data_IF_902111680527
#
_entry.id   IF_902111680527
#
_cell.length_a   1.000
_cell.length_b   1.000
_cell.length_c   1.000
_cell.angle_alpha   90.00
_cell.angle_beta   90.00
_cell.angle_gamma   90.00
#
_symmetry.space_group_name_H-M   'P 1'
#
loop_
_entity.id
_entity.type
_entity.pdbx_description
1 polymer ?
#
# COMPACT_ATOMS: atom_id res chain seq x y z
N UNK A 1 -3.33 6.65 6.59
CA UNK A 1 -3.49 7.19 7.90
C UNK A 1 -2.36 7.07 8.56
N UNK A 2 -2.12 8.38 9.47
CA UNK A 2 -0.99 7.93 10.63
C UNK A 2 -1.41 9.33 11.74
N UNK A 3 -1.35 8.45 12.75
CA UNK A 3 -0.92 9.70 13.78
C UNK A 3 -0.28 11.13 13.39
N UNK A 4 -0.53 11.87 12.98
CA UNK A 4 0.17 13.65 12.12
C UNK A 4 0.49 14.50 13.59
N UNK A 5 -0.47 14.28 14.67
CA UNK A 5 -0.91 15.15 15.43
C UNK A 5 -0.38 14.56 16.77
N UNK A 6 0.42 13.68 17.51
CA UNK A 6 0.50 12.57 18.68
C UNK A 6 -0.63 12.80 19.57
N UNK A 7 -1.52 12.48 19.12
CA UNK A 7 -2.87 12.61 20.18
C UNK A 7 -3.33 11.41 20.48
N UNK A 8 -2.44 10.37 19.63
CA UNK A 8 -2.96 8.30 19.93
C UNK A 8 -4.09 8.57 19.05
N UNK A 9 -4.84 8.99 18.36
CA UNK A 9 -5.73 8.83 17.63
C UNK A 9 -5.20 8.65 15.74
N UNK A 10 -5.49 7.68 15.14
CA UNK A 10 -4.90 7.92 13.62
C UNK A 10 -5.59 8.82 12.76
N UNK A 11 -5.11 9.62 12.44
CA UNK A 11 -5.20 10.70 11.24
C UNK A 11 -5.12 10.61 9.89
N UNK A 12 -6.43 11.08 9.11
CA UNK A 12 -6.43 10.44 7.36
C UNK A 12 -6.21 11.65 7.15
N UNK A 13 -5.34 10.56 5.81
CA UNK A 13 -4.64 11.77 4.81
C UNK A 13 -5.45 11.34 3.29
N UNK A 14 -5.76 12.34 2.78
CA UNK A 14 -6.73 12.39 1.47
C UNK A 14 -6.13 13.49 0.37
N UNK A 15 -5.37 12.84 -0.58
CA UNK A 15 -5.21 13.51 -1.78
C UNK A 15 -5.80 14.06 -2.77
N UNK A 16 -5.62 14.99 -3.42
CA UNK A 16 -6.68 15.44 -4.86
C UNK A 16 -5.76 15.86 -6.18
N UNK A 17 -6.53 15.37 -7.21
CA UNK A 17 -6.24 15.83 -8.41
C UNK A 17 -5.68 17.16 -8.37
N UNK A 18 -6.11 17.78 -7.79
CA UNK A 18 -5.79 19.34 -8.02
C UNK A 18 -4.36 19.55 -7.26
N UNK A 19 -3.86 18.88 -6.47
CA UNK A 19 -2.44 18.81 -6.32
C UNK A 19 -2.25 19.47 -4.58
N UNK A 20 -3.67 19.14 -3.59
CA UNK A 20 -3.20 19.58 -2.47
C UNK A 20 -3.48 18.27 -1.78
N UNK A 21 -3.20 17.94 -0.25
CA UNK A 21 -3.52 16.51 0.14
C UNK A 21 -4.71 17.64 2.15
N UNK A 22 -5.85 16.91 2.51
CA UNK A 22 -6.38 17.21 3.33
C UNK A 22 -6.27 16.35 4.67
N UNK A 23 -5.96 16.86 5.41
CA UNK A 23 -5.41 16.17 6.81
C UNK A 23 -7.01 16.10 7.28
N UNK A 24 -7.45 15.01 8.48
CA UNK A 24 -8.12 14.88 8.72
C UNK A 24 -8.21 14.17 10.43
N UNK A 25 -7.90 15.38 11.24
CA UNK A 25 -7.61 14.86 12.46
C UNK A 25 -8.31 13.53 13.34
N UNK A 26 -8.20 12.61 13.13
CA UNK A 26 -8.96 11.30 14.34
C UNK A 26 -9.10 11.82 15.94
N UNK A 27 -10.65 11.08 15.60
CA UNK A 27 -11.20 11.06 17.43
C UNK A 27 -11.06 9.57 18.22
N UNK A 28 -11.04 9.48 19.43
CA UNK A 28 -11.02 8.10 20.08
C UNK A 28 -12.33 7.47 19.38
N UNK A 29 -13.39 8.02 18.84
CA UNK A 29 -14.18 7.16 18.52
C UNK A 29 -14.48 6.96 17.03
N UNK A 30 -13.37 6.97 16.47
CA UNK A 30 -12.84 6.33 14.70
C UNK A 30 -13.43 7.46 14.08
N UNK A 31 -13.95 8.58 14.19
CA UNK A 31 -14.66 9.52 13.50
C UNK A 31 -13.29 10.79 13.49
N UNK A 32 -13.68 11.57 12.49
CA UNK A 32 -13.09 12.49 12.27
C UNK A 32 -12.82 14.03 12.90
N UNK A 33 -11.89 15.03 12.77
CA UNK A 33 -12.59 16.29 12.57
C UNK A 33 -12.61 17.09 11.71
N UNK A 34 -12.81 18.28 11.68
CA UNK A 34 -12.59 18.84 10.21
C UNK A 34 -11.10 19.59 9.74
N UNK A 35 -10.99 19.11 8.36
CA UNK A 35 -9.52 19.18 7.44
C UNK A 35 -9.10 20.20 7.55
N UNK A 36 -7.63 20.16 7.66
CA UNK A 36 -6.92 21.53 6.93
C UNK A 36 -6.32 20.55 5.78
N UNK A 37 -6.21 22.01 5.36
CA UNK A 37 -5.60 21.15 3.33
C UNK A 37 -3.98 21.69 3.58
N UNK A 38 -3.22 21.33 2.77
CA UNK A 38 -1.90 21.77 2.22
C UNK A 38 -1.55 21.27 1.09
N UNK A 39 -1.00 22.55 0.47
CA UNK A 39 -0.64 22.10 -0.82
C UNK A 39 0.63 21.02 -1.22
N UNK A 40 0.83 20.30 -2.46
CA UNK A 40 1.49 19.45 -2.97
C UNK A 40 2.21 19.58 -4.45
N UNK A 41 2.54 18.26 -5.28
CA UNK A 41 2.13 18.88 -7.21
C UNK A 41 1.06 17.87 -7.19
N UNK A 42 0.81 18.23 -8.13
CA UNK A 42 -0.43 18.30 -9.09
C UNK A 42 -0.52 16.50 -9.25
N UNK A 43 -1.68 16.39 -9.09
CA UNK A 43 -2.27 14.80 -9.45
C UNK A 43 -2.07 14.18 -8.26
N UNK A 44 -2.19 14.28 -6.87
CA UNK A 44 -1.64 12.96 -6.00
C UNK A 44 -2.70 11.56 -5.85
N UNK A 45 -1.91 10.92 -6.73
CA UNK A 45 -2.44 9.51 -6.45
C UNK A 45 -2.42 8.65 -5.39
N UNK A 46 -1.31 8.64 -4.88
CA UNK A 46 -0.69 8.22 -3.70
C UNK A 46 -0.49 8.73 -2.36
N UNK A 47 -0.52 8.60 -1.25
CA UNK A 47 0.53 9.28 0.09
C UNK A 47 0.53 8.41 0.61
N UNK A 48 1.77 8.36 1.08
CA UNK A 48 2.56 7.54 2.38
C UNK A 48 2.66 8.28 3.19
N UNK A 49 2.48 7.59 4.89
CA UNK A 49 3.08 8.44 6.24
C UNK A 49 3.99 7.49 6.78
N UNK A 50 5.41 8.45 7.40
CA UNK A 50 5.81 7.73 8.13
C UNK A 50 7.38 8.82 8.28
N UNK A 51 8.26 8.58 9.73
CA UNK A 51 9.01 9.29 10.16
C UNK A 51 10.46 9.03 9.09
N UNK A 52 10.38 10.62 8.51
CA UNK A 52 11.51 10.13 7.21
C UNK A 52 12.77 10.86 7.36
N UNK A 53 12.63 11.78 8.64
CA UNK A 53 13.59 12.78 9.25
C UNK A 53 14.08 12.23 10.60
N UNK A 54 13.71 10.94 11.29
CA UNK A 54 14.08 10.68 12.51
C UNK A 54 13.69 11.44 13.66
N UNK A 55 13.11 12.25 13.36
CA UNK A 55 12.49 12.97 14.52
C UNK A 55 11.72 12.41 15.34
N UNK A 56 10.90 11.70 15.07
CA UNK A 56 9.65 10.77 16.15
C UNK A 56 8.22 11.06 15.23
N UNK A 57 8.73 12.05 15.15
CA UNK A 57 6.91 12.18 13.79
C UNK A 57 6.48 11.51 12.66
N UNK A 58 5.58 11.33 12.06
CA UNK A 58 5.69 10.96 11.03
C UNK A 58 5.06 12.04 9.53
N UNK A 59 5.91 12.07 9.03
CA UNK A 59 5.82 13.34 7.85
C UNK A 59 4.98 12.20 6.27
N UNK A 60 4.64 13.00 5.88
CA UNK A 60 3.78 12.43 4.58
C UNK A 60 4.79 12.86 3.36
N UNK A 61 4.67 11.76 2.37
CA UNK A 61 4.98 11.41 0.89
C UNK A 61 3.87 11.59 0.04
N UNK A 62 3.62 12.21 -1.08
CA UNK A 62 2.72 11.96 -1.87
C UNK A 62 3.52 11.74 -2.78
N UNK A 63 2.32 10.94 -3.78
CA UNK A 63 2.61 10.49 -5.71
C UNK A 63 2.35 11.33 -6.36
N UNK A 64 2.67 12.46 -7.20
CA UNK A 64 2.27 13.38 -8.03
C UNK A 64 1.77 12.86 -9.49
N UNK A 65 1.00 11.98 -9.77
CA UNK A 65 1.48 11.64 -11.22
C UNK A 65 1.29 12.67 -12.33
N UNK A 66 0.53 13.71 -12.30
CA UNK A 66 0.46 14.83 -13.57
C UNK A 66 1.38 15.77 -13.42
N UNK A 67 2.10 16.50 -12.05
CA UNK A 67 3.28 16.69 -12.04
C UNK A 67 4.38 16.60 -12.24
N UNK A 68 4.97 14.59 -11.88
CA UNK A 68 5.82 13.89 -12.18
C UNK A 68 6.86 14.43 -10.98
N UNK A 69 6.47 14.33 -10.02
CA UNK A 69 7.20 14.69 -8.53
C UNK A 69 6.81 13.90 -7.61
N UNK A 70 7.67 13.59 -6.73
CA UNK A 70 6.91 13.26 -5.17
C UNK A 70 6.99 14.87 -4.17
N UNK A 71 6.04 14.60 -3.17
CA UNK A 71 6.19 15.72 -2.66
C UNK A 71 6.50 14.94 -1.07
N UNK A 72 7.12 15.99 -0.55
CA UNK A 72 7.28 15.73 0.86
C UNK A 72 7.10 16.67 2.14
N UNK A 73 6.36 16.54 2.78
CA UNK A 73 5.93 17.31 3.84
C UNK A 73 6.31 16.64 5.13
N UNK A 74 7.31 17.89 5.83
CA UNK A 74 8.06 17.47 7.27
C UNK A 74 6.89 17.82 8.46
N UNK A 75 6.63 16.94 9.24
CA UNK A 75 5.53 17.44 10.28
C UNK A 75 5.90 18.24 11.04
N UNK A 76 5.42 19.06 11.82
CA UNK A 76 5.78 19.81 12.85
C UNK A 76 5.46 18.95 14.31
N UNK A 77 4.10 18.16 14.21
CA UNK A 77 3.90 16.74 15.37
C UNK A 77 2.53 17.34 16.19
N UNK A 78 1.96 18.62 14.89
CA UNK A 78 0.51 19.27 15.85
C UNK A 78 -0.03 19.06 14.60
N UNK A 79 0.12 18.22 13.30
CA UNK A 79 -0.98 17.85 12.34
C UNK A 79 -0.47 19.47 11.61
N UNK A 80 0.69 20.17 11.51
CA UNK A 80 0.95 21.07 10.45
C UNK A 80 1.92 20.66 10.26
N UNK A 81 2.16 21.28 9.05
CA UNK A 81 3.63 20.56 7.86
C UNK A 81 4.49 22.08 7.41
N UNK A 82 5.95 22.10 7.54
CA UNK A 82 7.25 22.26 7.01
C UNK A 82 6.40 22.95 4.99
N UNK A 83 7.03 23.94 4.60
CA UNK A 83 6.63 24.11 3.32
C UNK A 83 7.39 22.56 2.15
N UNK A 84 5.97 22.24 1.50
CA UNK A 84 6.82 20.79 0.90
C UNK A 84 7.99 21.08 -0.03
N UNK A 85 8.54 20.12 0.06
CA UNK A 85 9.91 19.66 -1.15
C UNK A 85 9.59 18.51 -1.98
N UNK A 86 9.56 19.37 -3.23
CA UNK A 86 9.17 18.39 -4.25
C UNK A 86 10.62 17.73 -5.28
N UNK A 87 10.39 16.40 -5.28
CA UNK A 87 11.60 15.79 -5.74
C UNK A 87 10.96 14.94 -7.70
N UNK A 88 12.03 15.69 -8.89
CA UNK A 88 11.76 15.00 -9.51
C UNK A 88 11.39 13.94 -10.64
N UNK A 89 10.67 13.04 -10.52
CA UNK A 89 10.21 11.57 -11.55
C UNK A 89 10.88 11.65 -12.65
N UNK A 90 11.11 10.54 -13.28
CA UNK A 90 10.93 10.32 -15.11
C UNK A 90 9.54 10.32 -15.41
N UNK A 91 8.87 9.90 -14.97
CA UNK A 91 7.24 9.26 -15.12
C UNK A 91 6.39 9.68 -14.15
N UNK A 92 5.06 9.53 -14.31
CA UNK A 92 3.95 9.86 -13.22
C UNK A 92 4.55 9.28 -12.25
N UNK A 93 4.46 9.21 -11.20
CA UNK A 93 4.44 8.11 -9.87
C UNK A 93 3.30 8.46 -9.32
N UNK A 94 2.29 6.54 -9.59
CA UNK A 94 1.30 6.12 -9.50
C UNK A 94 1.41 5.83 -7.90
N UNK A 95 2.29 5.32 -7.02
CA UNK A 95 2.51 4.77 -5.61
C UNK A 95 3.82 5.42 -4.77
N UNK A 96 3.93 5.43 -3.55
CA UNK A 96 5.02 5.11 -3.29
C UNK A 96 4.75 4.67 -1.62
N UNK A 97 5.58 4.08 -1.31
CA UNK A 97 5.95 3.45 0.22
C UNK A 97 7.06 3.83 0.86
N UNK A 98 7.10 3.94 1.87
CA UNK A 98 8.37 3.99 2.92
C UNK A 98 8.92 2.70 2.96
N UNK A 99 10.67 2.54 3.26
CA UNK A 99 11.49 0.96 3.85
C UNK A 99 12.85 1.69 3.63
N UNK A 100 13.56 0.79 4.91
CA UNK A 100 14.67 0.88 4.65
C UNK A 100 15.62 0.05 4.00
N UNK A 101 15.42 0.75 2.44
CA UNK A 101 15.92 -0.59 1.32
C UNK A 101 17.36 -0.94 1.38
N UNK A 102 18.33 -0.01 2.12
CA UNK A 102 19.82 0.27 1.98
C UNK A 102 20.37 -0.69 3.52
N UNK A 103 19.64 -0.60 4.59
CA UNK A 103 20.06 -0.77 5.86
C UNK A 103 20.91 -0.01 6.37
N UNK A 104 20.58 1.60 6.14
CA UNK A 104 20.96 2.73 7.21
C UNK A 104 20.31 3.15 8.26
N UNK A 105 19.16 2.32 8.17
CA UNK A 105 18.29 2.77 9.31
C UNK A 105 17.00 4.12 9.02
N UNK A 106 17.47 4.32 8.15
CA UNK A 106 16.22 5.67 7.82
C UNK A 106 15.56 5.24 6.62
N UNK A 107 14.34 5.75 6.64
CA UNK A 107 12.73 5.19 5.70
C UNK A 107 13.44 6.44 4.34
N UNK A 108 13.90 5.55 3.40
CA UNK A 108 13.88 5.67 2.02
C UNK A 108 12.51 5.35 1.12
N UNK A 109 12.29 6.19 0.26
CA UNK A 109 10.62 6.39 -0.89
C UNK A 109 11.00 5.32 -1.92
N UNK A 110 10.18 3.88 -1.98
CA UNK A 110 9.90 3.68 -3.49
C UNK A 110 8.80 4.27 -4.18
N UNK A 111 8.95 4.50 -5.15
CA UNK A 111 7.67 4.85 -6.16
C UNK A 111 7.91 4.07 -7.54
N UNK A 112 6.28 3.83 -7.45
CA UNK A 112 5.87 3.06 -9.09
C UNK A 112 6.02 4.22 -9.80
N UNK A 113 6.43 4.25 -11.23
CA UNK A 113 6.58 5.09 -12.30
C UNK A 113 6.31 4.28 -13.50
N UNK A 114 5.47 4.39 -14.43
CA UNK A 114 5.10 3.41 -15.44
C UNK A 114 5.97 2.92 -16.04
N UNK A 115 7.38 3.05 -15.71
CA UNK A 115 8.60 2.29 -16.33
C UNK A 115 9.38 1.95 -15.52
N UNK A 116 9.51 2.42 -14.38
CA UNK A 116 10.28 2.53 -13.23
C UNK A 116 9.69 2.22 -11.99
N UNK A 117 10.45 0.90 -10.92
CA UNK A 117 10.52 1.23 -9.96
C UNK A 117 11.72 2.24 -9.38
N UNK A 118 11.59 2.99 -8.93
CA UNK A 118 12.62 4.19 -8.27
C UNK A 118 12.75 4.41 -7.02
N UNK A 119 13.68 4.66 -6.28
CA UNK A 119 14.23 4.69 -5.22
C UNK A 119 14.85 5.66 -4.99
N UNK A 120 14.17 6.60 -3.82
CA UNK A 120 14.76 8.17 -3.21
C UNK A 120 15.18 7.43 -1.69
N UNK A 121 16.85 7.64 -1.88
CA UNK A 121 17.50 7.25 -0.90
C UNK A 121 17.52 8.58 0.03
N UNK A 122 17.17 8.34 1.09
CA UNK A 122 16.95 9.37 2.35
C UNK A 122 18.44 9.55 3.21
N UNK A 123 18.96 10.96 3.41
CA UNK A 123 20.52 11.36 4.35
C UNK A 123 19.88 11.27 5.95
N UNK A 124 18.58 10.82 5.91
CA UNK A 124 18.22 10.81 7.39
C UNK A 124 17.74 11.96 7.97
N UNK A 125 17.28 13.42 6.81
CA UNK A 125 16.92 14.66 7.60
C UNK A 125 15.75 14.91 7.00
N UNK A 126 15.37 13.94 5.93
CA UNK A 126 14.42 14.36 5.27
C UNK A 126 14.22 14.91 3.80
N UNK A 127 15.63 14.69 3.54
CA UNK A 127 16.14 15.10 2.20
C UNK A 127 16.42 13.76 1.74
N UNK A 128 16.32 14.01 -0.11
CA UNK A 128 16.73 12.35 -0.99
C UNK A 128 17.36 12.62 -1.61
N UNK A 129 19.11 13.53 -1.25
CA UNK A 129 19.93 13.51 -2.47
C UNK A 129 20.04 12.34 -3.78
N UNK A 130 20.03 10.98 -3.51
CA UNK A 130 19.84 10.07 -4.28
C UNK A 130 18.92 9.05 -4.89
N UNK A 131 19.17 8.62 -6.32
CA UNK A 131 18.15 8.59 -6.79
C UNK A 131 18.54 7.25 -7.75
N UNK A 132 17.37 6.00 -7.34
CA UNK A 132 18.32 4.67 -8.17
C UNK A 132 16.71 4.38 -9.04
N UNK A 133 17.33 3.98 -10.11
CA UNK A 133 16.09 3.36 -10.96
C UNK A 133 15.67 2.11 -11.44
N UNK A 134 15.06 1.13 -11.69
CA UNK A 134 15.08 -0.29 -11.53
C UNK A 134 14.04 -0.21 -12.93
N UNK A 135 14.37 -0.30 -14.34
CA UNK A 135 13.31 -0.84 -15.10
C UNK A 135 12.36 -2.27 -14.95
N UNK A 136 11.18 -1.44 -14.61
CA UNK A 136 9.76 -1.87 -14.68
C UNK A 136 9.02 -2.07 -15.63
N UNK A 137 8.42 -2.47 -16.36
CA UNK A 137 7.27 -1.84 -17.64
C UNK A 137 6.01 -2.11 -16.94
N UNK A 138 5.21 -1.20 -16.79
CA UNK A 138 3.56 -1.16 -16.59
C UNK A 138 3.72 -1.37 -14.91
N UNK A 139 4.47 -0.88 -14.47
CA UNK A 139 4.48 -1.28 -12.66
C UNK A 139 3.27 -0.21 -12.16
N UNK A 140 2.36 -0.57 -11.11
CA UNK A 140 1.59 0.16 -11.03
C UNK A 140 1.75 0.21 -8.91
N UNK A 141 1.73 -0.88 -8.57
CA UNK A 141 2.24 -0.30 -7.13
C UNK A 141 3.03 -1.90 -6.77
N UNK A 142 3.94 -1.95 -5.35
CA UNK A 142 4.68 -2.71 -5.17
C UNK A 142 4.64 -3.01 -3.35
N UNK A 143 5.13 -4.31 -3.12
CA UNK A 143 5.04 -4.74 -1.79
C UNK A 143 6.33 -4.98 -1.61
N UNK A 144 6.96 -4.86 0.28
CA UNK A 144 8.52 -5.25 0.48
C UNK A 144 8.34 -6.06 1.04
N UNK A 145 9.63 -6.92 1.20
CA UNK A 145 9.65 -8.15 1.94
C UNK A 145 11.47 -8.59 1.75
N UNK A 146 11.54 -9.43 2.60
CA UNK A 146 12.81 -10.27 2.36
C UNK A 146 12.24 -11.64 1.95
N UNK A 147 12.53 -12.02 0.67
CA UNK A 147 11.91 -13.04 0.17
C UNK A 147 12.41 -14.24 0.05
N UNK A 148 14.23 -13.97 0.17
CA UNK A 148 15.27 -14.80 -0.24
C UNK A 148 16.07 -14.85 1.40
N UNK A 149 16.00 -14.40 2.00
CA UNK A 149 16.44 -14.28 3.25
C UNK A 149 17.64 -13.87 3.52
N UNK A 150 18.12 -12.74 2.67
CA UNK A 150 19.17 -12.71 2.50
C UNK A 150 19.92 -11.30 3.41
N UNK A 151 18.83 -10.80 4.11
CA UNK A 151 18.49 -9.62 5.17
C UNK A 151 18.59 -8.49 3.93
N UNK A 152 18.37 -8.42 2.91
CA UNK A 152 18.08 -7.19 2.01
C UNK A 152 16.43 -7.08 1.93
N UNK A 153 15.93 -5.95 1.81
CA UNK A 153 14.40 -5.71 0.99
C UNK A 153 14.58 -6.33 -0.25
N UNK A 154 13.30 -6.91 -0.33
CA UNK A 154 13.48 -7.31 -2.03
C UNK A 154 11.63 -6.54 -2.06
N UNK A 155 11.53 -6.37 -3.66
CA UNK A 155 9.93 -6.48 -3.73
C UNK A 155 9.07 -7.45 -4.46
N UNK A 156 7.62 -6.90 -4.74
CA UNK A 156 7.51 -7.55 -5.47
C UNK A 156 6.61 -6.53 -6.05
N UNK A 157 5.57 -6.51 -7.65
CA UNK A 157 5.28 -5.44 -8.31
C UNK A 157 4.06 -6.26 -9.02
N UNK A 158 3.28 -4.92 -8.96
CA UNK A 158 2.07 -5.36 -10.00
C UNK A 158 2.52 -4.78 -11.63
N UNK A 159 2.23 -5.41 -12.31
CA UNK A 159 2.50 -4.63 -13.59
C UNK A 159 1.48 -5.01 -14.98
N UNK A 160 1.05 -4.20 -15.65
CA UNK A 160 0.66 -4.31 -16.75
C UNK A 160 0.66 -3.31 -17.93
N UNK A 161 1.73 -4.02 -18.59
CA UNK A 161 2.46 -3.45 -20.06
C UNK A 161 1.80 -4.55 -21.41
N UNK A 162 2.29 -3.73 -22.65
CA UNK A 162 2.33 -4.85 -23.65
C UNK A 162 3.18 -6.18 -23.64
N UNK A 163 4.27 -5.71 -22.79
CA UNK A 163 5.28 -7.19 -22.98
C UNK A 163 5.49 -8.28 -21.71
N UNK A 164 4.78 -7.47 -20.19
CA UNK A 164 4.08 -8.43 -19.21
C UNK A 164 2.92 -8.01 -18.83
N UNK A 165 2.06 -8.90 -18.08
CA UNK A 165 1.15 -9.06 -17.29
C UNK A 165 1.02 -9.88 -15.88
N UNK A 166 1.09 -9.49 -14.78
CA UNK A 166 1.46 -10.36 -13.95
C UNK A 166 1.92 -9.64 -12.58
N UNK A 167 3.08 -10.27 -11.63
CA UNK A 167 3.63 -9.65 -10.81
C UNK A 167 5.25 -10.17 -11.00
N UNK A 168 6.15 -9.42 -10.98
CA UNK A 168 7.59 -9.52 -10.65
C UNK A 168 8.09 -9.75 -9.30
N UNK A 169 9.32 -10.30 -9.33
CA UNK A 169 10.23 -10.41 -7.86
C UNK A 169 11.54 -9.56 -8.44
N UNK A 170 11.44 -8.71 -7.75
CA UNK A 170 12.69 -7.77 -7.70
C UNK A 170 13.68 -8.37 -6.37
N UNK A 171 14.98 -8.93 -6.69
CA UNK A 171 15.51 -9.24 -5.28
C UNK A 171 16.47 -7.75 -5.41
N UNK A 172 16.52 -7.06 -4.04
CA UNK A 172 17.62 -6.19 -3.82
C UNK A 172 19.11 -6.67 -3.44
N UNK A 173 19.69 -5.97 -3.33
CA UNK A 173 21.24 -5.56 -2.95
C UNK A 173 21.77 -4.86 -2.01
N UNK A 174 20.56 -4.61 -1.16
CA UNK A 174 21.22 -3.73 0.19
C UNK A 174 21.39 -2.57 -0.12
N UNK A 175 21.66 -1.66 -1.39
CA UNK A 175 21.91 -0.62 -1.73
C UNK A 175 21.05 0.29 -2.64
N UNK A 176 19.90 -0.55 -2.49
CA UNK A 176 18.42 0.44 -3.35
C UNK A 176 18.49 -0.21 -4.70
N UNK A 177 19.45 -0.60 -5.07
CA UNK A 177 19.29 -1.79 -6.88
C UNK A 177 18.21 -2.80 -5.96
N UNK A 178 17.32 -2.96 -7.36
CA UNK A 178 16.92 -4.34 -7.81
C UNK A 178 17.29 -5.12 -8.73
N UNK A 179 17.44 -6.08 -8.90
CA UNK A 179 17.51 -7.27 -10.15
C UNK A 179 16.05 -7.51 -10.54
N UNK A 180 15.47 -7.65 -11.61
CA UNK A 180 14.02 -8.49 -11.40
C UNK A 180 14.41 -9.90 -12.27
N UNK A 181 13.94 -10.74 -10.99
CA UNK A 181 14.07 -12.10 -11.11
C UNK A 181 12.81 -13.14 -11.35
N UNK A 182 12.44 -13.69 -10.75
CA UNK A 182 10.97 -14.36 -11.21
C UNK A 182 9.38 -13.67 -11.18
N UNK A 183 9.03 -13.91 -13.35
CA UNK A 183 8.25 -13.15 -13.15
C UNK A 183 6.87 -14.29 -13.20
N UNK A 184 5.99 -13.77 -12.97
CA UNK A 184 4.61 -14.77 -12.00
C UNK A 184 3.34 -13.80 -13.13
N UNK A 185 2.82 -14.69 -14.36
CA UNK A 185 1.80 -14.15 -14.63
C UNK A 185 0.68 -14.30 -14.27
N UNK A 186 0.03 -12.72 -14.59
CA UNK A 186 -1.89 -12.95 -14.20
C UNK A 186 -2.08 -12.33 -15.41
N UNK A 187 -3.36 -12.60 -15.43
CA UNK A 187 -4.23 -12.70 -16.90
C UNK A 187 -4.45 -11.14 -17.24
N UNK A 188 -4.16 -10.52 -16.09
CA UNK A 188 -5.39 -8.72 -15.92
C UNK A 188 -5.28 -8.89 -14.65
N UNK A 189 -3.84 -7.89 -13.93
CA UNK A 189 -3.81 -7.78 -12.46
C UNK A 189 -4.36 -6.67 -12.20
N UNK A 190 -4.99 -6.55 -10.99
CA UNK A 190 -5.41 -5.40 -10.18
C UNK A 190 -4.13 -4.29 -9.49
N UNK A 191 -4.64 -3.62 -9.03
CA UNK A 191 -3.48 -2.25 -9.00
C UNK A 191 -2.93 -2.98 -7.27
N UNK A 192 -3.52 -3.59 -6.53
CA UNK A 192 -2.95 -3.78 -5.51
C UNK A 192 -2.19 -4.82 -4.85
N UNK A 193 -1.15 -4.82 -4.28
CA UNK A 193 -0.22 -6.70 -3.69
C UNK A 193 0.04 -6.55 -2.72
N UNK A 194 -0.17 -7.18 -1.67
CA UNK A 194 -0.06 -7.08 0.08
C UNK A 194 0.88 -8.36 0.21
N UNK A 195 1.43 -8.69 1.43
CA UNK A 195 2.65 -9.34 1.70
C UNK A 195 2.24 -10.38 2.98
N UNK A 196 1.92 -11.19 3.06
CA UNK A 196 2.79 -11.48 4.44
C UNK A 196 2.66 -13.55 4.38
N UNK A 197 2.92 -13.89 5.49
CA UNK A 197 2.73 -15.47 5.57
C UNK A 197 1.35 -16.14 5.58
N UNK A 198 1.03 -16.79 5.09
CA UNK A 198 -0.30 -17.57 4.34
C UNK A 198 -0.81 -18.57 5.19
N UNK A 199 0.87 -19.36 5.00
CA UNK A 199 0.41 -20.65 5.46
C UNK A 199 1.36 -21.33 6.72
N UNK A 200 1.55 -20.38 7.67
CA UNK A 200 2.23 -20.57 8.94
C UNK A 200 3.73 -21.53 8.17
N UNK A 201 4.57 -21.20 7.37
CA UNK A 201 5.83 -21.43 7.33
C UNK A 201 7.23 -20.86 7.66
N UNK A 202 6.23 -19.41 7.72
CA UNK A 202 7.81 -18.29 8.43
C UNK A 202 8.52 -18.05 7.27
N UNK A 203 7.40 -18.31 5.83
CA UNK A 203 7.82 -17.75 4.75
C UNK A 203 7.39 -16.63 4.18
N UNK A 204 8.00 -15.20 3.59
CA UNK A 204 6.86 -14.58 3.22
C UNK A 204 6.39 -14.62 1.95
N UNK A 205 4.82 -14.86 1.93
CA UNK A 205 4.07 -14.73 0.70
C UNK A 205 4.18 -13.82 0.32
N UNK A 206 2.66 -13.74 -0.84
CA UNK A 206 2.06 -12.31 -1.11
C UNK A 206 0.45 -12.81 -2.19
N UNK A 207 -0.30 -11.75 -2.00
CA UNK A 207 -1.24 -12.04 -2.80
C UNK A 207 -1.49 -11.23 -3.84
N UNK A 208 -1.78 -11.28 -4.97
CA UNK A 208 -2.07 -10.29 -6.08
C UNK A 208 -3.54 -10.44 -6.47
N UNK A 209 -3.92 -9.84 -7.43
CA UNK A 209 -5.53 -10.01 -7.43
C UNK A 209 -5.49 -9.97 -9.25
N UNK A 210 -6.41 -10.70 -9.66
CA UNK A 210 -7.05 -10.65 -11.07
C UNK A 210 -7.63 -10.11 -11.30
N UNK A 211 -8.44 -8.86 -11.87
CA UNK A 211 -9.06 -8.05 -12.03
C UNK A 211 -10.23 -8.23 -12.89
N UNK A 212 -10.23 -9.01 -13.50
CA UNK A 212 -11.34 -9.25 -14.47
C UNK A 212 -11.50 -10.81 -14.50
N UNK A 213 -10.21 -11.37 -13.56
CA UNK A 213 -10.74 -13.01 -13.42
C UNK A 213 -11.52 -13.29 -12.27
N UNK A 214 -12.09 -12.09 -11.46
CA UNK A 214 -12.59 -12.11 -10.48
C UNK A 214 -11.98 -13.32 -9.23
N UNK A 215 -10.44 -13.02 -9.07
CA UNK A 215 -10.17 -13.88 -8.51
C UNK A 215 -8.88 -13.05 -7.23
N UNK A 216 -8.53 -13.72 -6.35
CA UNK A 216 -7.25 -13.59 -5.57
C UNK A 216 -6.57 -14.52 -6.28
N UNK A 217 -5.41 -14.63 -6.15
CA UNK A 217 -3.96 -15.22 -6.74
C UNK A 217 -3.11 -15.04 -5.18
N UNK A 218 -2.96 -16.10 -4.67
CA UNK A 218 -1.88 -16.37 -3.63
C UNK A 218 -1.01 -16.82 -3.97
N UNK A 219 0.60 -16.62 -4.04
CA UNK A 219 1.87 -16.72 -4.44
C UNK A 219 3.08 -17.65 -2.99
N UNK A 220 2.62 -18.66 -2.69
CA UNK A 220 3.37 -19.28 -1.70
C UNK A 220 5.07 -19.18 -2.30
N UNK A 221 5.46 -18.64 -1.04
CA UNK A 221 7.31 -18.19 -0.92
C UNK A 221 7.90 -19.19 -0.39
N UNK A 222 9.12 -19.70 -1.71
CA UNK A 222 10.34 -20.76 -1.02
C UNK A 222 11.41 -20.24 -0.33
N UNK A 223 11.20 -18.84 -0.02
CA UNK A 223 12.25 -18.37 0.95
C UNK A 223 13.80 -18.18 0.17
N UNK A 224 13.80 -18.54 -1.25
CA UNK A 224 15.45 -18.22 -1.84
C UNK A 224 14.84 -16.96 -3.14
N UNK A 225 13.79 -16.05 -3.25
CA UNK A 225 13.51 -15.23 -3.76
C UNK A 225 12.35 -16.07 -4.92
N UNK A 226 11.90 -17.08 -4.91
CA UNK A 226 10.87 -17.75 -5.85
C UNK A 226 9.80 -17.94 -5.36
N UNK A 227 8.66 -18.39 -6.11
CA UNK A 227 7.30 -18.64 -5.26
C UNK A 227 6.85 -19.50 -6.45
N UNK A 228 5.79 -20.38 -5.71
CA UNK A 228 5.09 -21.22 -6.38
C UNK A 228 4.02 -20.59 -7.12
N UNK A 229 3.15 -21.48 -8.16
CA UNK A 229 2.21 -20.93 -8.94
C UNK A 229 0.96 -20.62 -8.48
N UNK A 230 0.29 -20.10 -8.68
CA UNK A 230 -1.26 -19.09 -8.16
C UNK A 230 -1.84 -20.16 -7.35
N UNK A 231 -2.35 -20.29 -6.11
CA UNK A 231 -3.26 -20.65 -5.69
C UNK A 231 -4.46 -19.71 -5.79
N UNK A 232 -5.66 -20.37 -6.17
CA UNK A 232 -6.84 -19.16 -6.79
C UNK A 232 -7.84 -19.44 -5.79
N UNK A 233 -7.84 -17.71 -5.41
CA UNK A 233 -9.95 -18.10 -5.11
C UNK A 233 -10.35 -17.24 -5.59
N UNK A 234 -11.45 -17.77 -5.78
CA UNK A 234 -12.46 -16.68 -6.29
C UNK A 234 -13.39 -15.33 -5.49
N UNK A 235 -13.04 -14.10 -6.11
CA UNK A 235 -14.00 -12.84 -5.81
C UNK A 235 -15.54 -13.14 -6.29
N UNK A 236 -16.48 -12.34 -6.12
CA UNK A 236 -17.85 -12.53 -6.56
C UNK A 236 -17.70 -11.24 -7.34
N UNK A 237 -16.49 -10.46 -7.08
CA UNK A 237 -16.48 -8.94 -8.22
C UNK A 237 -15.04 -8.45 -8.68
N UNK A 238 -14.88 -7.78 -9.51
CA UNK A 238 -13.30 -7.59 -9.52
C UNK A 238 -12.75 -6.42 -8.73
N UNK A 239 -11.38 -7.71 -8.64
CA UNK A 239 -10.84 -6.68 -6.85
C UNK A 239 -10.02 -5.87 -7.65
N UNK A 240 -9.91 -4.75 -7.24
CA UNK A 240 -8.71 -3.67 -7.69
C UNK A 240 -7.66 -3.19 -6.63
N UNK A 241 -8.18 -3.45 -5.06
CA UNK A 241 -7.08 -3.38 -3.92
C UNK A 241 -7.43 -4.16 -3.21
N UNK A 242 -6.02 -4.81 -2.41
CA UNK A 242 -5.98 -6.01 -1.37
C UNK A 242 -5.25 -5.20 0.28
N UNK A 243 -5.89 -5.90 1.30
CA UNK A 243 -4.97 -6.00 2.25
C UNK A 243 -5.20 -7.12 2.84
N UNK A 244 -4.46 -7.48 3.75
CA UNK A 244 -4.03 -8.95 4.64
C UNK A 244 -4.16 -8.24 6.07
N UNK A 245 -5.10 -8.87 7.01
CA UNK A 245 -5.26 -9.05 8.24
C UNK A 245 -5.92 -10.43 8.73
N UNK A 246 -5.39 -10.87 10.33
CA UNK A 246 -6.24 -11.80 10.62
C UNK A 246 -8.09 -11.12 11.66
N UNK A 247 -8.55 -11.01 10.65
CA UNK A 247 -9.79 -10.27 10.83
C UNK A 247 -11.01 -10.69 11.68
N UNK A 248 -10.89 -12.09 11.67
CA UNK A 248 -11.51 -13.32 13.09
C UNK A 248 -10.76 -13.53 14.24
N UNK A 249 -9.98 -12.77 14.16
CA UNK A 249 -8.64 -12.90 15.23
C UNK A 249 -8.67 -15.09 15.31
N UNK A 250 -8.02 -15.64 14.60
CA UNK A 250 -8.22 -17.15 14.36
C UNK A 250 -6.43 -17.21 13.91
N UNK A 251 -5.94 -16.53 13.85
CA UNK A 251 -4.11 -16.51 13.91
C UNK A 251 -4.08 -16.56 12.43
N UNK A 252 -4.85 -16.52 11.30
CA UNK A 252 -4.38 -16.69 10.19
C UNK A 252 -4.81 -15.22 9.16
N UNK A 253 -3.85 -14.87 8.21
CA UNK A 253 -4.20 -13.75 7.28
C UNK A 253 -5.44 -14.40 7.06
N UNK A 254 -6.68 -13.30 6.85
CA UNK A 254 -7.51 -13.06 5.99
C UNK A 254 -7.30 -12.10 4.76
N UNK A 255 -7.83 -12.13 3.92
CA UNK A 255 -7.95 -11.03 2.70
C UNK A 255 -9.03 -10.35 2.61
N UNK A 256 -8.95 -8.84 2.39
CA UNK A 256 -10.43 -7.57 2.37
C UNK A 256 -9.82 -7.35 0.68
N UNK A 257 -10.46 -7.62 -0.34
CA UNK A 257 -10.69 -6.77 -1.77
C UNK A 257 -11.56 -5.36 -1.88
N UNK A 258 -11.43 -4.54 -2.13
CA UNK A 258 -11.71 -3.59 -2.63
C UNK A 258 -12.35 -3.73 -4.31
N UNK A 259 -13.53 -3.82 -4.87
CA UNK A 259 -13.82 -4.03 -5.46
C UNK A 259 -14.70 -2.71 -7.23
N UNK A 260 -14.44 -2.80 -8.60
CA UNK A 260 -14.46 -1.65 -9.35
C UNK A 260 -15.83 -2.13 -10.33
N UNK A 261 -16.43 -3.47 -9.72
CA UNK A 261 -17.47 -3.10 -10.78
C UNK A 261 -18.80 -2.39 -10.33
N UNK A 262 -20.00 -2.55 -10.96
CA UNK A 262 -20.94 -1.24 -11.03
C UNK A 262 -21.80 -1.58 -9.70
N UNK A 263 -21.18 -2.47 -8.72
CA UNK A 263 -21.62 -2.47 -6.69
C UNK A 263 -20.38 -1.96 -6.15
N UNK A 264 -20.86 -0.66 -5.25
CA UNK A 264 -20.01 -0.31 -4.49
C UNK A 264 -18.94 -0.93 -3.06
N UNK A 265 -18.74 -2.36 -3.50
CA UNK A 265 -18.67 -3.23 -2.75
C UNK A 265 -17.08 -3.95 -1.97
N UNK A 266 -16.63 -4.28 -1.34
CA UNK A 266 -15.86 -4.79 -0.57
C UNK A 266 -16.05 -6.24 -0.52
N UNK A 267 -14.99 -7.06 -0.16
CA UNK A 267 -14.97 -8.60 -0.31
C UNK A 267 -14.10 -9.11 0.64
N UNK A 268 -14.49 -9.25 1.86
CA UNK A 268 -13.46 -10.24 2.99
C UNK A 268 -13.85 -11.51 2.99
N UNK A 269 -12.82 -12.34 2.68
CA UNK A 269 -12.69 -13.87 2.65
C UNK A 269 -11.50 -14.47 3.13
N UNK A 270 -11.81 -15.16 4.29
CA UNK A 270 -10.88 -15.87 5.20
C UNK A 270 -9.98 -16.81 5.25
N UNK A 271 -8.92 -17.02 5.67
CA UNK A 271 -7.75 -17.43 5.39
C UNK A 271 -8.03 -18.83 6.04
N UNK A 272 -7.63 -20.18 5.15
CA UNK A 272 -7.53 -21.22 5.72
C UNK A 272 -6.24 -21.38 6.00
N UNK A 273 -5.36 -21.07 5.68
CA UNK A 273 -3.87 -20.91 6.47
C UNK A 273 -3.11 -22.17 5.47
N UNK A 274 -3.18 -22.07 4.46
CA UNK A 274 -2.95 -23.16 3.31
C UNK A 274 -2.20 -21.79 2.04
N UNK A 275 -3.05 -21.13 2.35
CA UNK A 275 -2.51 -20.15 1.02
C UNK A 275 -4.24 -19.86 0.45
N UNK A 276 -5.17 -20.73 0.38
CA UNK A 276 -6.36 -20.27 0.06
C UNK A 276 -7.70 -19.60 0.78
N UNK A 277 -8.51 -19.03 0.57
CA UNK A 277 -9.47 -18.23 0.99
C UNK A 277 -10.86 -18.46 0.85
N UNK A 278 -11.55 -18.69 1.76
CA UNK A 278 -12.78 -19.20 2.03
C UNK A 278 -14.11 -18.69 2.72
N UNK A 279 -15.17 -18.52 2.60
CA UNK A 279 -16.19 -17.95 3.53
C UNK A 279 -15.85 -16.18 2.28
N UNK A 280 -17.44 -15.80 2.09
CA UNK A 280 -17.37 -14.21 1.71
C UNK A 280 -17.89 -13.55 2.25
N UNK A 281 -18.31 -12.62 3.06
CA UNK A 281 -18.62 -11.40 3.13
C UNK A 281 -18.55 -10.25 2.58
N UNK A 282 -19.73 -9.52 1.70
CA UNK A 282 -19.77 -8.33 0.92
C UNK A 282 -20.18 -7.63 1.94
N UNK A 283 -19.79 -6.06 1.77
CA UNK A 283 -19.78 -4.83 2.55
C UNK A 283 -20.16 -3.63 1.22
N UNK A 284 -21.45 -3.25 1.47
CA UNK A 284 -21.47 -1.72 0.61
C UNK A 284 -20.83 -0.99 1.07
N UNK A 285 -20.27 0.11 0.30
CA UNK A 285 -19.95 1.44 0.90
C UNK A 285 -20.47 2.53 0.08
N UNK A 286 -21.08 2.95 1.54
CA UNK A 286 -21.83 4.69 0.86
C UNK A 286 -20.82 5.25 -0.09
N UNK A 287 -21.44 5.38 -1.04
CA UNK A 287 -20.78 7.04 -1.80
C UNK A 287 -19.87 6.72 -2.51
N UNK A 288 -20.04 5.01 -3.35
CA UNK A 288 -19.22 4.58 -3.90
C UNK A 288 -17.71 4.47 -3.44
N UNK A 289 -16.86 3.18 -4.23
CA UNK A 289 -15.48 2.94 -3.59
C UNK A 289 -14.41 3.96 -4.10
N UNK A 290 -13.21 4.74 -3.80
CA UNK A 290 -12.08 5.19 -3.78
C UNK A 290 -11.19 4.10 -3.21
N UNK A 291 -10.66 3.80 -4.46
CA UNK A 291 -9.17 2.40 -3.99
C UNK A 291 -8.41 3.86 -3.48
N UNK A 292 -7.17 3.38 -2.48
CA UNK A 292 -7.35 1.75 -1.38
C UNK A 292 -8.29 1.61 -0.30
N UNK A 293 -8.44 0.83 0.06
CA UNK A 293 -8.72 0.70 1.58
C UNK A 293 -7.29 0.46 2.58
N UNK A 294 -7.40 0.95 3.72
CA UNK A 294 -6.69 0.96 4.97
C UNK A 294 -7.23 0.09 5.63
N UNK A 295 -6.20 -0.61 6.65
CA UNK A 295 -6.46 -1.39 8.00
C UNK A 295 -5.65 -0.66 8.98
N UNK A 296 -5.93 -0.65 10.47
CA UNK A 296 -5.48 -0.64 11.71
C UNK A 296 -6.60 -0.55 12.73
N UNK A 297 -6.38 -0.52 14.00
CA UNK A 297 -6.97 -0.35 15.13
C UNK A 297 -7.63 1.00 15.19
N UNK A 298 -8.69 1.73 15.13
CA UNK A 298 -8.67 2.73 14.79
C UNK A 298 -9.75 3.06 16.02
N UNK A 299 -10.02 2.33 16.83
CA UNK A 299 -10.71 2.47 17.92
C UNK A 299 -10.03 2.25 19.32
N UNK A 300 -8.76 1.36 19.45
CA UNK A 300 -7.81 0.94 20.32
C UNK A 300 -8.27 -0.54 20.94
N UNK A 301 -9.32 -1.13 20.14
CA UNK A 301 -9.61 -2.66 20.41
C UNK A 301 -8.96 -3.75 20.44
N UNK A 302 -7.84 -3.43 19.57
CA UNK A 302 -6.69 -4.90 19.56
C UNK A 302 -7.54 -5.58 18.21
N UNK A 303 -8.70 -5.16 17.71
CA UNK A 303 -8.78 -5.70 16.29
C UNK A 303 -8.73 -4.56 14.96
N UNK A 304 -8.52 -5.71 13.81
CA UNK A 304 -8.00 -4.72 12.63
C UNK A 304 -9.44 -4.26 11.99
N UNK A 305 -9.55 -2.79 12.22
CA UNK A 305 -10.53 -2.10 11.29
C UNK A 305 -10.60 -2.08 10.37
N UNK A 306 -10.71 -1.40 9.56
CA UNK A 306 -11.15 -1.08 8.11
C UNK A 306 -11.63 0.56 7.60
N UNK A 307 -10.68 0.80 7.29
CA UNK A 307 -10.98 2.79 6.44
C UNK A 307 -11.12 2.23 4.85
N UNK A 308 -12.46 2.87 4.14
CA UNK A 308 -12.41 3.10 2.67
C UNK A 308 -12.82 4.57 2.64
N UNK A 309 -12.06 5.34 1.76
CA UNK A 309 -12.16 6.20 1.07
C UNK A 309 -13.27 6.55 0.22
N UNK A 310 -13.98 7.26 -0.03
CA UNK A 310 -15.24 7.09 -1.08
C UNK A 310 -15.18 8.04 -1.88
N UNK A 311 -15.59 8.10 -3.34
CA UNK A 311 -15.56 9.04 -4.28
C UNK A 311 -16.27 10.11 -4.18
N UNK A 312 -17.48 9.82 -3.26
CA UNK A 312 -17.89 11.04 -2.21
C UNK A 312 -16.90 11.58 -1.16
N UNK A 313 -17.72 12.92 -0.78
CA UNK A 313 -16.58 13.22 0.37
C UNK A 313 -17.06 12.82 1.93
N UNK A 314 -17.60 11.57 1.67
CA UNK A 314 -17.97 10.50 2.80
C UNK A 314 -16.50 9.45 2.77
N UNK A 315 -16.14 9.75 3.95
CA UNK A 315 -15.13 8.46 4.15
C UNK A 315 -15.56 7.77 5.02
N UNK A 316 -15.77 5.88 4.96
CA UNK A 316 -16.28 4.89 5.86
C UNK A 316 -15.33 3.92 6.60
N UNK A 317 -15.86 4.13 7.87
CA UNK A 317 -15.10 2.98 8.51
C UNK A 317 -15.92 1.98 8.76
N UNK A 318 -15.25 0.30 8.95
CA UNK A 318 -15.97 -0.46 9.52
C UNK A 318 -15.17 -0.40 10.82
N UNK A 319 -15.60 -0.53 11.93
CA UNK A 319 -14.93 -1.30 13.18
C UNK A 319 -15.21 -2.85 13.42
N UNK A 320 -14.27 -3.35 13.37
CA UNK A 320 -14.46 -4.65 13.41
C UNK A 320 -14.13 -5.07 14.76
N UNK A 321 -16.11 -5.64 15.40
CA UNK A 321 -16.33 -5.75 16.58
C UNK A 321 -15.68 -7.61 17.00
N UNK A 322 -14.91 -8.50 16.35
CA UNK A 322 -14.63 -9.51 16.46
C UNK A 322 -15.37 -10.51 16.74
N UNK A 323 -16.74 -10.72 16.27
CA UNK A 323 -17.35 -11.75 16.34
C UNK A 323 -17.05 -12.39 14.99
N UNK A 324 -17.08 -13.70 15.02
CA UNK A 324 -17.55 -14.70 13.90
C UNK A 324 -18.76 -15.08 13.53
#
# INVERSE_FOLDING_TARGET
MSDLNSDGNLDLIVGDEGGAISVFPGKPNGTFRQPKGFLVGAGVYWVAAGDVNSDGKNDVVTANTLAKTISILINNGDGTFEQHVDYPAQKGVSFVLLADVNGDGKQDIIGAESSYVSVWLNDGSGHFPNRVDTSVEGVSAVAVGDFNRDGNLDLVSTESSKSFSGSAVLLGDGAGHFTVGQQLPIAKPGFGVAVGDLNGDGLLDFVALNFFGNTVEAFLGKGDGTFSGAVTSKTSYSPSWVVLADFNRDGKLDVLTTNNDDGEFATLMFGSGDGTFSGKQTYWIEGGLGSPAVTGDFNGDGAPDVGFPAYSDVITVYLNTGVK
#
